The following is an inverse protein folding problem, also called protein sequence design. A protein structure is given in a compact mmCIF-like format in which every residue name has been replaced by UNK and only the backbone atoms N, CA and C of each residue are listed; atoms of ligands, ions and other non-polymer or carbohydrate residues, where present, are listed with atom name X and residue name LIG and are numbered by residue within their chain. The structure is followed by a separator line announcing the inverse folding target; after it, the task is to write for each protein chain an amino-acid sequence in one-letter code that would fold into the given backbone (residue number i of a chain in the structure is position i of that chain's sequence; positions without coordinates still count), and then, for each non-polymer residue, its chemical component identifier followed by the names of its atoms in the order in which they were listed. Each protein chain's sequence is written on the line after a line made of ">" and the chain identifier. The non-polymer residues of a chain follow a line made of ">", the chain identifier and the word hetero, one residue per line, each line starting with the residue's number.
data_IF_793326736084
#
_entry.id   IF_793326736084
#
_cell.length_a   1.000
_cell.length_b   1.000
_cell.length_c   1.000
_cell.angle_alpha   90.00
_cell.angle_beta   90.00
_cell.angle_gamma   90.00
#
_symmetry.space_group_name_H-M   'P 1'
#
loop_
_entity.id
_entity.type
_entity.pdbx_description
1 polymer ?
#
# COMPACT_ATOMS: atom_id res chain seq x y z
N UNK A 1 -15.83 -54.34 22.18
CA UNK A 1 -14.84 -54.15 22.31
C UNK A 1 -14.29 -53.03 21.45
N UNK A 2 -14.55 -51.49 21.56
CA UNK A 2 -14.03 -50.81 21.01
C UNK A 2 -12.54 -50.17 21.94
N UNK A 3 -11.69 -50.21 21.17
CA UNK A 3 -10.12 -49.39 21.69
C UNK A 3 -9.96 -48.34 20.85
N UNK A 4 -10.91 -47.23 21.84
CA UNK A 4 -10.43 -45.90 21.94
C UNK A 4 -9.00 -45.88 21.46
N UNK A 5 -8.11 -45.41 20.72
CA UNK A 5 -7.01 -44.71 20.58
C UNK A 5 -6.71 -43.57 21.18
N UNK A 6 -6.48 -43.02 22.78
CA UNK A 6 -5.74 -42.00 23.15
C UNK A 6 -4.84 -41.62 22.29
N UNK A 7 -4.60 -40.50 21.64
CA UNK A 7 -3.75 -39.77 21.33
C UNK A 7 -3.10 -39.04 22.42
N UNK A 8 -1.45 -39.18 22.62
CA UNK A 8 -0.89 -39.08 23.78
C UNK A 8 -0.95 -37.12 23.59
N UNK A 9 -1.26 -36.39 24.69
CA UNK A 9 -1.74 -34.71 24.34
C UNK A 9 -0.12 -34.29 24.62
N UNK A 10 0.72 -34.87 25.28
CA UNK A 10 2.48 -34.55 25.54
C UNK A 10 3.14 -34.75 24.71
N UNK A 11 2.58 -34.90 23.37
CA UNK A 11 3.58 -34.93 22.00
C UNK A 11 2.88 -33.45 21.37
N UNK A 12 1.37 -33.38 21.50
CA UNK A 12 0.96 -32.16 20.55
C UNK A 12 1.81 -31.00 21.22
N UNK A 13 1.31 -30.82 22.72
CA UNK A 13 2.30 -29.70 23.68
C UNK A 13 3.29 -29.38 23.21
N UNK A 14 4.88 -30.13 22.89
CA UNK A 14 5.79 -30.65 22.91
C UNK A 14 6.04 -29.64 21.18
N UNK A 15 5.35 -30.09 20.18
CA UNK A 15 5.13 -29.71 18.79
C UNK A 15 4.39 -28.57 18.48
N UNK A 16 3.70 -27.82 19.06
CA UNK A 16 2.66 -26.75 18.81
C UNK A 16 3.79 -25.60 19.12
N UNK A 17 4.64 -25.36 20.18
CA UNK A 17 5.60 -24.18 20.02
C UNK A 17 6.42 -24.50 18.58
N UNK A 18 7.14 -25.11 18.34
CA UNK A 18 7.70 -24.99 16.81
C UNK A 18 7.05 -25.07 16.11
N UNK A 19 5.85 -25.21 15.87
CA UNK A 19 5.34 -25.10 14.06
C UNK A 19 4.59 -23.53 14.43
N UNK A 20 4.39 -23.17 15.83
CA UNK A 20 3.80 -21.37 15.97
C UNK A 20 5.42 -20.55 15.31
N UNK A 21 6.55 -20.98 15.87
CA UNK A 21 7.81 -20.77 15.47
C UNK A 21 7.59 -20.41 14.05
N UNK A 22 7.80 -21.69 13.51
CA UNK A 22 8.06 -21.94 12.25
C UNK A 22 7.13 -21.27 11.26
N UNK A 23 5.62 -21.10 11.46
CA UNK A 23 4.92 -20.38 11.27
C UNK A 23 5.44 -19.11 11.07
N UNK A 24 5.54 -18.37 11.81
CA UNK A 24 6.23 -16.87 12.30
C UNK A 24 7.58 -16.27 11.52
N UNK A 25 8.59 -17.54 11.04
CA UNK A 25 9.61 -17.79 10.52
C UNK A 25 9.51 -17.72 8.76
N UNK A 26 8.62 -18.16 8.27
CA UNK A 26 7.85 -18.77 6.82
C UNK A 26 8.55 -17.40 6.03
N UNK A 27 7.85 -16.25 6.43
CA UNK A 27 7.73 -15.40 5.63
C UNK A 27 8.99 -14.59 5.79
N UNK A 28 9.62 -14.71 6.93
CA UNK A 28 11.32 -14.39 6.76
C UNK A 28 12.34 -14.85 5.78
N UNK A 29 11.87 -16.14 5.83
CA UNK A 29 12.66 -17.45 5.32
C UNK A 29 12.90 -16.51 3.63
N UNK A 30 11.06 -17.02 3.22
CA UNK A 30 10.61 -16.73 1.97
C UNK A 30 10.81 -15.62 1.40
N UNK A 31 11.76 -14.09 1.88
CA UNK A 31 12.23 -12.99 1.67
C UNK A 31 13.42 -13.41 0.69
N UNK A 32 14.19 -14.66 1.23
CA UNK A 32 15.42 -15.06 0.93
C UNK A 32 15.24 -15.70 -0.62
N UNK A 33 14.20 -16.94 -0.14
CA UNK A 33 14.04 -17.25 -1.69
C UNK A 33 13.21 -17.28 -3.06
N UNK A 34 12.36 -15.76 -3.05
CA UNK A 34 11.54 -15.35 -3.89
C UNK A 34 12.22 -14.26 -4.70
N UNK A 35 12.59 -14.99 -5.33
CA UNK A 35 12.14 -14.72 -7.28
C UNK A 35 10.64 -14.62 -7.82
N UNK A 36 10.05 -15.50 -6.87
CA UNK A 36 8.53 -15.52 -7.01
C UNK A 36 7.48 -14.77 -7.28
N UNK A 37 7.85 -13.44 -6.81
CA UNK A 37 7.21 -12.24 -7.59
C UNK A 37 8.38 -11.20 -7.05
N UNK A 38 8.75 -10.38 -7.53
CA UNK A 38 9.88 -9.19 -7.80
C UNK A 38 8.74 -8.18 -7.99
N UNK A 39 8.36 -7.38 -6.96
CA UNK A 39 6.80 -7.09 -6.97
C UNK A 39 7.32 -5.83 -8.06
N UNK A 40 7.08 -5.43 -9.23
CA UNK A 40 7.00 -4.67 -10.14
C UNK A 40 7.05 -3.25 -9.14
N UNK A 41 7.72 -2.35 -8.87
CA UNK A 41 7.66 -1.00 -7.98
C UNK A 41 6.30 -0.96 -8.61
N UNK A 42 4.97 -0.56 -7.81
CA UNK A 42 3.96 0.18 -8.03
C UNK A 42 4.26 1.82 -8.40
N UNK A 43 5.52 2.43 -7.67
CA UNK A 43 6.13 3.41 -7.91
C UNK A 43 7.62 3.63 -8.89
N UNK A 44 7.41 2.85 -9.73
CA UNK A 44 8.32 2.29 -11.35
C UNK A 44 10.10 3.00 -10.08
N UNK A 45 10.20 2.24 -9.26
CA UNK A 45 11.70 2.54 -8.94
C UNK A 45 11.96 1.53 -8.64
N UNK A 46 13.88 1.72 -8.75
CA UNK A 46 14.78 0.28 -8.69
C UNK A 46 14.59 -0.55 -7.47
N UNK A 47 14.28 -1.38 -7.16
CA UNK A 47 14.21 -2.60 -5.99
C UNK A 47 15.73 -2.55 -5.73
N UNK A 48 15.99 -2.12 -4.08
CA UNK A 48 17.60 -2.38 -3.23
C UNK A 48 17.65 -3.73 -3.38
N UNK A 49 19.27 -4.30 -4.03
CA UNK A 49 19.84 -5.51 -4.26
C UNK A 49 20.01 -6.13 -2.79
N UNK A 50 20.06 -7.34 -2.87
CA UNK A 50 20.51 -8.24 -1.73
C UNK A 50 21.83 -7.76 -1.70
N UNK A 51 21.63 -7.75 -0.09
CA UNK A 51 22.83 -7.28 1.33
C UNK A 51 24.02 -8.34 0.89
N UNK A 52 25.09 -8.08 0.29
CA UNK A 52 26.39 -8.91 0.92
C UNK A 52 26.61 -9.10 2.16
N UNK A 53 27.16 -9.70 2.88
CA UNK A 53 27.52 -10.06 4.20
C UNK A 53 28.97 -9.12 4.28
N UNK A 54 28.93 -8.48 5.81
CA UNK A 54 30.15 -7.64 5.91
C UNK A 54 31.44 -8.49 5.93
N UNK A 55 31.84 -7.93 5.42
CA UNK A 55 33.68 -8.15 5.41
C UNK A 55 34.41 -8.05 6.54
N UNK A 56 34.41 -6.25 7.11
CA UNK A 56 34.90 -6.16 7.49
C UNK A 56 34.23 -4.81 8.81
N UNK A 57 34.59 -4.54 9.74
CA UNK A 57 33.57 -3.54 10.65
C UNK A 57 33.07 -2.60 10.16
N UNK A 58 33.53 -1.73 9.07
CA UNK A 58 32.97 -0.31 8.37
C UNK A 58 31.44 -1.25 7.81
N UNK A 59 31.55 -2.24 7.16
CA UNK A 59 30.29 -2.94 6.35
C UNK A 59 29.18 -3.38 6.86
N UNK A 60 30.01 -3.66 8.35
CA UNK A 60 28.96 -4.35 9.78
C UNK A 60 27.98 -3.35 9.41
N UNK A 61 28.58 -1.81 10.34
CA UNK A 61 28.10 -0.71 10.56
C UNK A 61 26.97 -0.54 9.25
N UNK A 62 26.86 -0.58 8.25
CA UNK A 62 26.33 -0.17 6.77
C UNK A 62 25.00 -1.68 6.76
N UNK A 63 25.32 -2.22 7.00
CA UNK A 63 24.98 -3.51 7.09
C UNK A 63 23.17 -3.77 7.48
N UNK A 64 23.14 -3.35 8.68
CA UNK A 64 21.42 -2.98 8.90
C UNK A 64 20.65 -2.23 8.20
N UNK A 65 21.14 -1.13 7.64
CA UNK A 65 20.84 -0.07 6.89
C UNK A 65 20.67 -0.62 5.40
N UNK A 66 21.01 -1.29 4.62
CA UNK A 66 21.34 -1.69 3.39
C UNK A 66 20.06 -3.62 3.80
N UNK A 67 20.15 -4.07 4.89
CA UNK A 67 19.17 -4.82 4.99
C UNK A 67 17.53 -4.58 5.12
N UNK A 68 17.59 -3.40 6.04
CA UNK A 68 16.31 -2.85 5.95
C UNK A 68 15.52 -2.41 4.93
N UNK A 69 16.13 -1.76 4.01
CA UNK A 69 16.17 -1.48 2.57
C UNK A 69 15.65 -2.65 1.62
N UNK A 70 16.45 -4.06 1.73
CA UNK A 70 16.08 -4.92 1.30
C UNK A 70 14.61 -5.47 1.65
N UNK A 71 14.47 -5.28 2.47
CA UNK A 71 12.96 -6.16 3.45
C UNK A 71 12.06 -5.24 3.06
N UNK A 72 12.37 -4.34 3.28
CA UNK A 72 11.58 -3.02 2.96
C UNK A 72 10.66 -2.98 1.02
N UNK A 73 11.45 -3.58 0.62
CA UNK A 73 11.43 -3.61 -1.14
C UNK A 73 10.83 -5.17 -1.43
N UNK A 74 11.25 -5.67 -0.76
CA UNK A 74 11.51 -7.33 -1.03
C UNK A 74 9.94 -8.37 -0.21
N UNK A 75 9.44 -7.33 1.01
CA UNK A 75 8.35 -8.10 2.28
C UNK A 75 7.08 -7.87 0.78
N UNK A 76 6.64 -9.24 0.60
CA UNK A 76 5.88 -9.45 -0.32
C UNK A 76 4.57 -9.92 0.53
N UNK A 77 4.87 -10.12 1.41
CA UNK A 77 3.55 -10.37 2.80
C UNK A 77 2.85 -9.62 3.25
N UNK A 78 3.05 -8.16 3.52
CA UNK A 78 2.46 -6.53 3.99
C UNK A 78 1.26 -7.23 3.24
N UNK A 79 0.59 -7.40 1.86
CA UNK A 79 -0.37 -7.26 1.34
C UNK A 79 -1.32 -8.36 1.78
N UNK A 80 -0.67 -9.54 1.37
CA UNK A 80 -1.27 -10.55 2.12
C UNK A 80 -1.57 -10.57 4.02
N UNK A 81 -0.93 -9.63 4.53
CA UNK A 81 -0.86 -9.86 6.16
C UNK A 81 -2.57 -8.72 6.26
N UNK A 82 -2.35 -7.40 5.28
CA UNK A 82 -3.81 -6.41 5.31
C UNK A 82 -4.45 -7.11 4.83
N UNK A 83 -4.35 -7.74 3.86
CA UNK A 83 -5.79 -8.29 3.33
C UNK A 83 -6.42 -9.92 4.23
N UNK A 84 -5.71 -10.24 5.33
CA UNK A 84 -6.24 -11.37 5.69
C UNK A 84 -6.42 -10.57 7.31
N UNK A 85 -6.14 -9.68 7.72
CA UNK A 85 -6.30 -8.36 8.58
C UNK A 85 -8.01 -8.16 8.81
N UNK A 86 -7.90 -7.23 7.15
CA UNK A 86 -8.78 -6.72 6.74
C UNK A 86 -10.51 -7.70 6.60
N UNK A 87 -9.85 -8.72 6.33
CA UNK A 87 -10.88 -9.81 6.17
C UNK A 87 -11.65 -10.46 7.63
N UNK A 88 -10.84 -10.45 8.37
CA UNK A 88 -11.14 -11.30 9.61
C UNK A 88 -11.24 -9.94 10.79
N UNK A 89 -11.48 -8.93 10.54
CA UNK A 89 -11.90 -7.38 10.74
C UNK A 89 -13.55 -7.56 10.51
N UNK A 90 -13.94 -7.70 8.64
CA UNK A 90 -14.77 -7.74 8.55
C UNK A 90 -15.40 -8.71 9.52
N UNK A 91 -14.97 -10.07 9.18
CA UNK A 91 -15.47 -11.28 9.70
C UNK A 91 -16.42 -11.54 11.43
N UNK A 92 -15.46 -10.63 11.94
CA UNK A 92 -15.40 -10.52 13.61
C UNK A 92 -16.22 -9.07 14.03
N UNK A 93 -16.07 -8.35 13.47
CA UNK A 93 -16.63 -6.86 13.40
C UNK A 93 -17.64 -6.18 12.86
N UNK A 94 -17.88 -6.66 11.30
CA UNK A 94 -18.48 -6.34 10.36
C UNK A 94 -17.73 -4.82 9.83
N UNK A 95 -16.69 -4.03 10.09
CA UNK A 95 -16.27 -3.27 9.69
C UNK A 95 -14.85 -3.80 9.22
N UNK A 96 -14.55 -2.61 8.13
CA UNK A 96 -12.84 -2.13 8.03
C UNK A 96 -12.64 -1.34 8.20
N UNK A 97 -11.66 -1.41 8.87
CA UNK A 97 -10.56 0.05 9.81
C UNK A 97 -9.57 0.27 8.29
N UNK A 98 -9.55 0.99 7.50
CA UNK A 98 -8.86 1.31 6.31
C UNK A 98 -8.36 2.81 7.44
N UNK A 99 -7.18 2.80 7.55
CA UNK A 99 -6.91 4.33 8.36
C UNK A 99 -6.78 5.07 6.70
N UNK A 100 -6.62 6.29 7.34
CA UNK A 100 -6.94 7.53 6.50
C UNK A 100 -5.36 7.29 5.86
N UNK A 101 -4.96 7.66 4.22
CA UNK A 101 -3.65 7.53 4.15
C UNK A 101 -2.70 6.45 3.60
N UNK A 102 -3.18 5.22 4.44
CA UNK A 102 -2.95 3.96 4.07
C UNK A 102 -3.08 3.45 2.80
N UNK A 103 -2.46 3.66 1.57
CA UNK A 103 -2.06 2.66 0.18
C UNK A 103 -1.85 1.20 0.74
N UNK A 104 -3.07 0.64 -0.09
CA UNK A 104 -3.64 -1.05 0.29
C UNK A 104 -3.40 -1.66 -1.40
N UNK A 105 -2.45 -2.48 -1.58
CA UNK A 105 -2.70 -2.66 -2.53
C UNK A 105 -3.51 -3.31 -3.10
N UNK A 106 -3.49 -2.93 -4.69
CA UNK A 106 -4.77 -2.91 -5.06
C UNK A 106 -5.26 -4.58 -6.00
N UNK A 107 -5.10 -5.53 -5.47
CA UNK A 107 -5.55 -6.95 -5.80
C UNK A 107 -6.31 -7.13 -4.80
N UNK A 108 -6.53 -6.21 -3.17
CA UNK A 108 -7.26 -6.54 -1.90
C UNK A 108 -8.18 -6.53 -1.82
N UNK A 109 -8.64 -5.01 -2.22
CA UNK A 109 -9.16 -4.08 -2.16
C UNK A 109 -10.30 -4.14 -3.55
N UNK A 110 -10.64 -4.84 -4.14
CA UNK A 110 -11.24 -4.64 -5.52
C UNK A 110 -13.09 -4.73 -4.84
N UNK A 111 -13.01 -5.88 -4.10
CA UNK A 111 -13.94 -5.82 -2.90
C UNK A 111 -14.73 -5.39 -1.96
N UNK A 112 -13.41 -4.84 -1.46
CA UNK A 112 -13.75 -4.53 0.14
C UNK A 112 -13.98 -2.83 -0.20
N UNK A 113 -12.80 -2.20 -0.87
CA UNK A 113 -12.59 -0.60 -1.12
C UNK A 113 -14.10 -0.42 -1.75
N UNK A 114 -14.92 -0.97 -2.85
CA UNK A 114 -15.82 -1.04 -3.59
C UNK A 114 -17.25 -1.00 -3.17
N UNK A 115 -17.02 -1.53 -1.79
CA UNK A 115 -18.07 -1.78 -0.70
C UNK A 115 -18.34 -0.78 0.48
N UNK A 116 -17.16 0.03 0.32
CA UNK A 116 -16.86 0.37 2.11
C UNK A 116 -16.76 2.11 1.63
N UNK A 117 -15.36 2.57 0.51
CA UNK A 117 -15.34 3.49 -0.12
C UNK A 117 -16.56 4.66 -0.83
N UNK A 118 -17.40 5.17 0.22
CA UNK A 118 -18.45 5.97 -1.24
C UNK A 118 -17.80 7.09 -2.37
N UNK A 119 -16.19 6.76 -1.78
CA UNK A 119 -15.45 7.38 -2.99
C UNK A 119 -14.78 6.71 -4.44
N UNK A 120 -15.04 5.48 -4.34
CA UNK A 120 -14.30 4.94 -5.41
C UNK A 120 -14.73 4.02 -6.44
N UNK A 121 -14.39 4.16 -7.89
CA UNK A 121 -15.94 3.16 -8.69
C UNK A 121 -15.10 2.40 -9.44
N UNK A 122 -15.26 0.92 -9.78
CA UNK A 122 -14.63 0.12 -10.38
C UNK A 122 -14.97 0.03 -11.82
N UNK A 123 -14.23 0.64 -12.78
CA UNK A 123 -14.58 0.23 -13.86
C UNK A 123 -14.26 -1.20 -14.69
N UNK A 124 -14.08 -0.71 -16.13
CA UNK A 124 -14.08 -1.93 -17.30
C UNK A 124 -12.77 -2.79 -17.09
N UNK A 125 -11.88 -3.96 -16.70
CA UNK A 125 -11.04 -4.80 -16.31
C UNK A 125 -10.46 -4.32 -15.40
N UNK A 126 -11.03 -4.47 -14.39
CA UNK A 126 -10.69 -3.68 -12.89
C UNK A 126 -9.90 -2.65 -12.74
N UNK A 127 -10.26 -1.36 -13.64
CA UNK A 127 -9.63 -0.21 -13.22
C UNK A 127 -10.36 0.46 -12.17
N UNK A 128 -10.08 0.91 -11.01
CA UNK A 128 -10.64 1.75 -10.40
C UNK A 128 -10.13 3.41 -10.81
N UNK A 129 -11.43 3.65 -10.25
CA UNK A 129 -11.71 5.25 -10.66
C UNK A 129 -12.36 6.00 -8.99
N UNK A 130 -11.43 7.45 -8.63
CA UNK A 130 -11.89 7.53 -7.35
C UNK A 130 -13.21 8.43 -8.01
N UNK A 131 -13.85 8.56 -7.54
CA UNK A 131 -15.37 9.35 -7.10
C UNK A 131 -15.86 10.15 -6.31
N UNK A 132 -14.96 10.70 -4.89
CA UNK A 132 -15.04 11.38 -4.06
C UNK A 132 -15.11 12.89 -4.28
N UNK A 133 -15.50 13.35 -3.66
CA UNK A 133 -15.68 15.01 -3.68
C UNK A 133 -16.01 15.20 -5.17
N UNK A 134 -16.96 14.40 -5.44
CA UNK A 134 -17.86 14.40 -6.84
C UNK A 134 -16.99 14.65 -7.91
N UNK A 135 -15.41 14.32 -8.14
CA UNK A 135 -14.52 14.24 -8.94
C UNK A 135 -15.38 13.18 -10.18
N UNK A 136 -16.31 12.61 -10.33
CA UNK A 136 -16.71 12.33 -11.75
C UNK A 136 -17.73 13.20 -11.97
N UNK A 137 -18.62 13.69 -11.21
CA UNK A 137 -19.23 14.92 -11.82
C UNK A 137 -18.43 16.34 -12.65
N UNK A 138 -17.59 16.52 -12.48
CA UNK A 138 -16.55 17.39 -12.86
C UNK A 138 -15.83 16.97 -13.97
N UNK A 139 -15.15 15.44 -14.00
CA UNK A 139 -14.53 15.21 -15.42
C UNK A 139 -16.02 14.31 -16.02
N UNK A 140 -17.02 14.73 -15.91
CA UNK A 140 -18.06 14.39 -16.94
C UNK A 140 -18.77 16.13 -17.09
N UNK A 141 -18.25 16.66 -16.92
CA UNK A 141 -18.92 18.13 -17.33
C UNK A 141 -19.65 18.53 -16.70
N UNK A 142 -20.35 17.86 -15.75
CA UNK A 142 -22.00 18.12 -15.10
C UNK A 142 -21.76 19.07 -14.54
N UNK A 143 -20.67 19.67 -13.80
CA UNK A 143 -20.46 20.77 -12.83
C UNK A 143 -19.13 22.13 -13.27
N UNK A 144 -19.53 22.38 -14.38
CA UNK A 144 -19.05 23.27 -15.10
C UNK A 144 -18.75 24.72 -13.84
N UNK A 145 -17.48 25.30 -13.74
CA UNK A 145 -17.37 26.74 -13.21
C UNK A 145 -17.68 27.60 -13.37
N UNK A 146 -18.40 28.96 -12.96
CA UNK A 146 -19.08 29.55 -13.12
C UNK A 146 -17.48 30.70 -13.12
N UNK A 147 -18.46 32.01 -14.27
CA UNK A 147 -17.45 32.73 -14.78
C UNK A 147 -16.38 33.60 -13.66
N UNK A 148 -17.14 33.67 -12.60
CA UNK A 148 -16.63 34.08 -11.29
C UNK A 148 -16.00 33.48 -11.03
N UNK A 149 -16.31 32.02 -10.51
CA UNK A 149 -15.16 31.01 -10.23
C UNK A 149 -13.68 31.33 -10.78
N UNK A 150 -13.89 31.17 -12.61
CA UNK A 150 -12.74 31.29 -13.09
C UNK A 150 -12.00 32.63 -13.35
N UNK A 151 -12.59 33.53 -12.88
CA UNK A 151 -12.02 35.12 -12.59
C UNK A 151 -11.20 35.31 -11.35
N UNK A 152 -12.00 34.57 -10.42
CA UNK A 152 -11.12 34.45 -9.15
C UNK A 152 -9.67 33.84 -8.89
N UNK A 153 -9.96 32.67 -9.72
CA UNK A 153 -9.00 31.59 -9.65
C UNK A 153 -7.93 32.82 -10.61
N UNK A 154 -7.85 32.89 -12.19
CA UNK A 154 -6.72 33.63 -12.92
C UNK A 154 -6.30 34.42 -11.74
N UNK A 155 -7.15 35.29 -11.28
CA UNK A 155 -6.76 36.87 -10.43
C UNK A 155 -5.25 36.33 -9.33
N UNK A 156 -6.06 35.07 -8.71
CA UNK A 156 -5.23 34.10 -7.93
C UNK A 156 -3.79 34.01 -8.30
N UNK A 157 -3.81 33.42 -9.54
CA UNK A 157 -2.64 33.11 -10.22
C UNK A 157 -1.97 33.89 -10.56
N UNK A 158 -2.50 35.23 -11.30
CA UNK A 158 -1.99 36.50 -11.38
C UNK A 158 -1.67 37.25 -10.26
N UNK A 159 -1.96 37.39 -8.85
CA UNK A 159 -1.04 37.64 -7.79
C UNK A 159 0.12 36.91 -7.30
N UNK A 160 -0.39 35.60 -7.32
CA UNK A 160 0.71 34.98 -7.11
C UNK A 160 2.22 34.89 -7.95
N UNK A 161 1.74 35.32 -9.29
CA UNK A 161 2.97 35.46 -10.18
C UNK A 161 3.58 36.45 -9.99
N UNK A 162 2.83 37.82 -9.72
CA UNK A 162 3.45 38.72 -8.94
C UNK A 162 4.38 39.13 -8.22
N UNK A 163 3.84 38.32 -7.13
CA UNK A 163 4.45 38.69 -5.91
C UNK A 163 5.93 37.42 -6.00
N UNK A 164 5.72 36.56 -6.71
CA UNK A 164 6.86 35.42 -6.96
C UNK A 164 7.92 36.73 -7.84
N UNK A 165 7.61 37.10 -8.97
CA UNK A 165 8.66 37.93 -9.96
C UNK A 165 9.35 39.23 -9.05
N UNK A 166 8.31 39.82 -8.00
CA UNK A 166 8.85 40.33 -7.43
C UNK A 166 10.85 40.10 -6.67
N UNK A 167 10.52 38.44 -6.49
CA UNK A 167 11.15 37.72 -5.61
C UNK A 167 12.30 37.23 -6.66
N UNK A 168 12.25 37.31 -8.07
CA UNK A 168 13.16 37.01 -9.09
C UNK A 168 12.66 35.16 -9.34
N UNK A 169 12.04 34.78 -9.18
CA UNK A 169 11.11 33.77 -9.08
C UNK A 169 10.13 33.08 -9.84
N UNK A 170 10.25 32.34 -10.96
CA UNK A 170 9.38 32.11 -12.04
C UNK A 170 8.19 30.73 -11.53
N UNK A 171 6.98 31.45 -12.16
CA UNK A 171 5.48 31.12 -11.97
C UNK A 171 5.07 30.11 -13.03
N UNK A 172 4.99 28.94 -12.52
CA UNK A 172 3.78 28.02 -13.95
C UNK A 172 2.70 27.43 -13.21
N UNK A 173 1.22 27.77 -14.19
CA UNK A 173 0.61 26.74 -13.97
C UNK A 173 0.08 25.94 -14.84
N UNK A 174 0.46 24.62 -14.33
CA UNK A 174 -0.17 23.20 -15.05
C UNK A 174 -1.49 22.92 -14.65
N UNK A 175 -2.28 22.57 -15.75
CA UNK A 175 -3.36 22.25 -15.61
C UNK A 175 -3.24 20.36 -15.69
N UNK A 176 -3.49 19.27 -15.09
CA UNK A 176 -3.18 18.10 -15.21
C UNK A 176 -4.33 17.87 -16.00
N UNK A 177 -4.78 16.72 -17.23
CA UNK A 177 -6.51 16.10 -16.99
C UNK A 177 -6.08 15.41 -16.41
N UNK A 178 -7.64 14.82 -16.05
CA UNK A 178 -8.36 14.04 -14.77
C UNK A 178 -8.50 12.85 -16.08
#
# INVERSE_FOLDING_TARGET
>A
MDATTEIPTTRINTLFPFLVILTLAIPGILIFWSDYNSPKSTENRSLAPRPALPDNWKDYKTFPTRFQQYVDDHFGFRNTFLSLHNRLQYQVWGTPVLQPGESANPLINQAAAARISNEVLIGRDGWLFFKGDRLLDDARGLRPFSKRDLVEWSNAFKRNQEQLASLGIGYIVVFTPN
#
